data_IF_364612844600
#
_entry.id   IF_364612844600
#
_cell.length_a   1.000
_cell.length_b   1.000
_cell.length_c   1.000
_cell.angle_alpha   90.00
_cell.angle_beta   90.00
_cell.angle_gamma   90.00
#
_symmetry.space_group_name_H-M   'P 1'
#
loop_
_entity.id
_entity.type
_entity.pdbx_description
1 polymer ?
#
# COMPACT_ATOMS: atom_id res chain seq x y z
N UNK A 1 8.18 -5.39 6.76
CA UNK A 1 8.15 -4.54 6.43
C UNK A 1 6.74 -3.95 5.80
N UNK A 2 6.01 -3.16 6.36
CA UNK A 2 4.54 -3.22 6.32
C UNK A 2 4.30 -1.65 6.87
N UNK A 3 3.78 -1.04 5.77
CA UNK A 3 3.10 0.44 6.17
C UNK A 3 1.58 -0.07 6.77
N UNK A 4 1.79 0.96 8.06
CA UNK A 4 0.21 1.17 8.71
C UNK A 4 -0.71 1.02 7.12
N UNK A 5 -1.91 0.13 6.68
CA UNK A 5 -2.25 0.27 5.90
C UNK A 5 -4.11 0.69 6.69
N UNK A 6 -3.78 2.52 7.30
CA UNK A 6 -4.85 2.92 7.35
C UNK A 6 -5.50 4.06 6.61
N UNK A 7 -6.62 2.61 5.34
CA UNK A 7 -7.46 3.82 4.94
C UNK A 7 -8.59 4.83 5.95
N UNK A 8 -8.73 5.94 6.12
CA UNK A 8 -9.14 6.96 7.09
C UNK A 8 -10.65 6.48 6.88
N UNK A 9 -11.08 5.43 5.89
CA UNK A 9 -12.60 4.79 5.40
C UNK A 9 -12.90 3.97 6.36
N UNK A 10 -11.94 3.72 7.35
CA UNK A 10 -12.20 2.43 8.38
C UNK A 10 -12.80 3.42 9.75
N UNK A 11 -12.78 5.03 10.16
CA UNK A 11 -13.50 5.47 11.18
C UNK A 11 -15.23 6.11 10.88
N UNK A 12 -15.23 6.01 9.46
CA UNK A 12 -16.42 7.06 8.82
C UNK A 12 -17.48 5.67 8.76
N UNK A 13 -18.37 5.50 9.20
CA UNK A 13 -19.75 5.03 8.62
C UNK A 13 -20.47 5.18 7.57
N UNK A 14 -20.60 4.18 6.83
CA UNK A 14 -21.25 4.14 5.60
C UNK A 14 -21.72 5.33 4.78
N UNK A 15 -20.77 5.81 3.70
CA UNK A 15 -21.50 6.80 2.72
C UNK A 15 -21.49 5.86 1.98
N UNK A 16 -22.20 6.13 0.62
CA UNK A 16 -22.37 5.61 -0.60
C UNK A 16 -21.50 5.82 -1.14
N UNK A 17 -20.42 4.88 -1.86
CA UNK A 17 -19.80 5.05 -3.00
C UNK A 17 -20.58 4.56 -4.25
N UNK A 18 -20.76 6.08 -5.25
CA UNK A 18 -21.00 5.70 -6.74
C UNK A 18 -20.31 5.19 -7.13
N UNK A 19 -19.83 3.99 -7.96
CA UNK A 19 -18.40 4.00 -9.03
C UNK A 19 -18.44 4.44 -10.15
N UNK A 20 -17.87 5.63 -10.36
CA UNK A 20 -17.55 5.98 -11.69
C UNK A 20 -17.12 5.11 -12.37
N UNK A 21 -18.08 4.15 -13.18
CA UNK A 21 -17.46 3.40 -14.37
C UNK A 21 -16.91 3.99 -15.32
N UNK A 22 -15.11 4.21 -15.11
CA UNK A 22 -14.46 4.41 -16.63
C UNK A 22 -13.86 3.23 -16.46
N UNK A 23 -13.67 2.42 -17.37
CA UNK A 23 -12.73 1.61 -17.81
C UNK A 23 -10.86 1.82 -17.96
N UNK A 24 -10.61 1.67 -17.07
CA UNK A 24 -9.21 2.24 -17.00
C UNK A 24 -7.82 1.32 -17.73
N UNK A 25 -7.60 1.65 -18.48
CA UNK A 25 -6.23 0.19 -19.61
C UNK A 25 -5.58 -0.40 -18.58
N UNK A 26 -5.48 -1.49 -18.18
CA UNK A 26 -4.87 -2.38 -17.91
C UNK A 26 -3.19 -2.20 -18.35
N UNK A 27 -2.22 -1.24 -17.88
CA UNK A 27 -1.40 -1.59 -17.91
C UNK A 27 -0.09 -2.16 -16.93
N UNK A 28 0.22 -3.27 -17.57
CA UNK A 28 1.43 -4.00 -16.55
C UNK A 28 3.02 -2.91 -16.63
N UNK A 29 3.26 -2.58 -15.20
CA UNK A 29 4.29 -1.76 -15.44
C UNK A 29 5.18 -2.49 -14.77
N UNK A 30 6.88 -2.73 -15.80
CA UNK A 30 7.81 -3.96 -16.07
C UNK A 30 9.04 -2.84 -15.31
N UNK A 31 9.62 -3.71 -14.21
CA UNK A 31 11.23 -3.12 -14.16
C UNK A 31 12.17 -4.31 -14.37
N UNK A 32 13.23 -4.25 -15.43
CA UNK A 32 14.16 -5.19 -15.29
C UNK A 32 15.08 -4.91 -14.45
N UNK A 33 15.74 -6.37 -13.71
CA UNK A 33 16.94 -5.91 -12.78
C UNK A 33 17.80 -6.55 -13.59
N UNK A 34 19.43 -6.18 -13.85
CA UNK A 34 20.66 -6.81 -14.56
C UNK A 34 20.70 -7.95 -13.04
N UNK A 35 21.07 -8.83 -13.31
CA UNK A 35 22.29 -10.19 -12.80
C UNK A 35 21.22 -11.36 -12.23
N UNK A 36 21.36 -12.22 -12.65
CA UNK A 36 21.70 -13.40 -12.76
C UNK A 36 20.23 -14.16 -11.86
N UNK A 37 18.87 -13.94 -12.23
CA UNK A 37 17.55 -14.54 -12.27
C UNK A 37 16.92 -13.62 -12.41
N UNK A 38 16.30 -13.51 -13.47
CA UNK A 38 15.00 -12.31 -13.86
C UNK A 38 14.12 -12.54 -12.92
N UNK A 39 13.94 -11.42 -11.53
CA UNK A 39 13.30 -11.16 -10.64
C UNK A 39 12.21 -10.07 -11.08
N UNK A 40 11.32 -10.25 -11.68
CA UNK A 40 10.20 -9.23 -11.91
C UNK A 40 9.43 -9.33 -10.92
N UNK A 41 9.32 -7.65 -10.52
CA UNK A 41 8.17 -7.30 -9.91
C UNK A 41 7.70 -6.70 -10.37
N UNK A 42 5.97 -6.71 -10.37
CA UNK A 42 4.69 -6.54 -11.18
C UNK A 42 3.71 -6.23 -10.59
N UNK A 43 3.08 -5.32 -10.74
CA UNK A 43 1.73 -4.60 -9.64
C UNK A 43 0.60 -5.46 -10.61
N UNK A 44 -0.70 -5.63 -9.97
CA UNK A 44 -1.51 -5.84 -10.80
C UNK A 44 -2.98 -6.09 -9.88
N UNK A 45 -3.86 -5.95 -10.43
CA UNK A 45 -5.23 -5.83 -9.25
C UNK A 45 -5.25 -7.47 -8.73
N UNK A 46 -5.48 -7.43 -7.21
CA UNK A 46 -5.70 -8.61 -6.32
C UNK A 46 -7.29 -9.22 -6.66
N UNK A 47 -7.31 -10.27 -7.09
CA UNK A 47 -8.84 -10.79 -7.08
C UNK A 47 -8.70 -12.15 -6.11
N UNK A 48 -10.12 -12.37 -6.25
CA UNK A 48 -10.40 -13.55 -4.92
C UNK A 48 -9.78 -15.04 -5.33
N UNK A 49 -9.14 -15.38 -6.76
CA UNK A 49 -7.91 -16.65 -6.95
C UNK A 49 -6.90 -16.75 -6.01
N UNK A 50 -6.39 -14.78 -5.69
CA UNK A 50 -5.23 -14.58 -5.09
C UNK A 50 -5.33 -15.16 -3.14
N UNK A 51 -6.35 -15.63 -3.19
CA UNK A 51 -6.97 -16.06 -1.14
C UNK A 51 -5.73 -16.66 -0.60
N UNK A 52 -5.49 -17.66 -1.32
CA UNK A 52 -3.75 -18.54 -0.53
C UNK A 52 -2.90 -17.71 -0.66
N UNK A 53 -2.42 -17.44 -1.33
CA UNK A 53 -1.41 -16.24 -1.22
C UNK A 53 -1.45 -15.22 -0.42
N UNK A 54 -2.52 -14.42 -0.54
CA UNK A 54 -2.85 -13.42 0.31
C UNK A 54 -2.63 -13.77 1.77
N UNK A 55 -3.64 -14.92 1.93
CA UNK A 55 -3.67 -15.49 3.48
C UNK A 55 -1.92 -15.96 3.70
N UNK A 56 -0.92 -16.25 2.98
CA UNK A 56 0.77 -16.32 3.64
C UNK A 56 0.89 -15.18 4.15
N UNK A 57 0.69 -13.95 3.78
CA UNK A 57 1.16 -12.78 4.33
C UNK A 57 0.30 -12.08 5.19
N UNK A 58 -1.01 -12.51 5.61
CA UNK A 58 -1.94 -12.21 5.85
C UNK A 58 -2.80 -12.60 7.80
N UNK A 59 -1.75 -13.99 7.71
CA UNK A 59 -1.72 -14.72 8.80
C UNK A 59 -0.55 -14.74 9.66
N UNK A 60 0.30 -13.79 9.45
CA UNK A 60 1.91 -13.68 9.82
C UNK A 60 1.82 -12.13 10.95
N UNK A 61 1.61 -12.72 12.22
CA UNK A 61 2.15 -11.79 13.03
C UNK A 61 3.21 -11.02 13.10
N UNK A 62 4.16 -11.33 12.28
CA UNK A 62 5.47 -10.35 11.83
C UNK A 62 4.77 -9.07 10.68
N UNK A 63 4.65 -9.46 10.03
CA UNK A 63 3.76 -8.50 9.05
C UNK A 63 2.49 -7.82 9.78
N UNK A 64 1.35 -8.36 10.48
CA UNK A 64 -0.07 -7.51 11.41
C UNK A 64 0.44 -6.79 12.22
N UNK A 65 1.94 -7.29 13.11
CA UNK A 65 2.32 -5.75 14.33
C UNK A 65 1.85 -4.65 13.57
N UNK A 66 2.55 -4.40 12.30
CA UNK A 66 2.74 -3.00 11.57
C UNK A 66 1.43 -2.68 11.05
N UNK A 67 0.34 -3.45 11.00
CA UNK A 67 -0.71 -3.20 10.26
C UNK A 67 -1.79 -2.84 11.22
N UNK A 68 -3.37 -2.06 10.07
CA UNK A 68 -4.29 -1.46 11.60
C UNK A 68 -5.00 -3.00 11.70
N UNK A 69 -5.09 -4.05 11.25
CA UNK A 69 -6.06 -5.32 10.80
C UNK A 69 -4.67 -6.34 11.94
N UNK A 70 -5.68 -7.56 12.45
CA UNK A 70 -5.28 -8.11 13.40
C UNK A 70 -5.07 -9.41 12.13
N UNK A 71 -3.89 -10.44 12.61
CA UNK A 71 -3.33 -11.29 11.49
C UNK A 71 -4.85 -12.35 11.35
N UNK A 72 -5.16 -12.21 10.46
CA UNK A 72 -6.13 -13.00 9.68
C UNK A 72 -6.52 -14.97 10.24
N UNK A 73 -7.67 -14.92 10.94
CA UNK A 73 -7.45 -16.52 11.52
C UNK A 73 -8.03 -17.88 10.30
N UNK A 74 -9.17 -16.31 9.81
CA UNK A 74 -10.13 -17.42 9.34
C UNK A 74 -9.90 -17.15 7.54
N UNK A 75 -10.15 -18.05 6.76
CA UNK A 75 -9.99 -17.43 5.23
C UNK A 75 -11.48 -17.26 4.48
N UNK A 76 -12.33 -17.32 5.51
CA UNK A 76 -13.46 -16.85 5.30
C UNK A 76 -13.68 -15.07 5.20
N UNK A 77 -12.95 -14.78 6.32
CA UNK A 77 -12.75 -12.53 6.63
C UNK A 77 -11.84 -12.62 5.73
N UNK A 78 -11.11 -13.44 5.19
CA UNK A 78 -10.05 -12.65 4.12
C UNK A 78 -10.95 -12.50 2.88
N UNK A 79 -11.56 -13.74 2.61
CA UNK A 79 -12.29 -13.63 1.22
C UNK A 79 -13.32 -12.92 1.40
N UNK A 80 -14.18 -12.02 2.22
CA UNK A 80 -15.33 -11.30 2.69
C UNK A 80 -14.26 -9.55 2.61
N UNK A 81 -12.46 -9.72 3.53
CA UNK A 81 -12.41 -8.36 3.10
C UNK A 81 -11.85 -8.26 1.22
N UNK A 82 -11.52 -9.22 1.02
CA UNK A 82 -10.90 -9.06 -0.69
C UNK A 82 -12.29 -8.63 -1.28
N UNK A 83 -13.69 -9.25 -1.45
CA UNK A 83 -14.60 -9.39 -1.95
C UNK A 83 -15.63 -7.49 -1.69
N UNK A 84 -15.49 -7.17 -0.65
CA UNK A 84 -16.11 -5.86 -0.37
C UNK A 84 -15.14 -4.91 0.14
N UNK A 85 -13.94 -5.27 0.44
CA UNK A 85 -13.00 -3.90 0.34
C UNK A 85 -11.83 -3.65 -0.56
N UNK A 86 -11.34 -4.98 -1.14
CA UNK A 86 -10.16 -4.66 -2.04
C UNK A 86 -10.66 -4.59 -3.81
N UNK A 87 -11.44 -5.62 -4.00
CA UNK A 87 -12.05 -5.67 -5.27
C UNK A 87 -12.85 -4.06 -5.74
N UNK A 88 -13.55 -3.68 -4.76
CA UNK A 88 -14.16 -2.38 -4.79
C UNK A 88 -13.34 -1.02 -4.91
N UNK A 89 -11.50 -1.50 -4.45
CA UNK A 89 -11.37 -0.06 -4.08
C UNK A 89 -10.47 0.33 -5.24
N UNK A 90 -10.67 1.88 -5.43
CA UNK A 90 -10.54 2.31 -6.71
C UNK A 90 -9.05 2.10 -7.08
N UNK A 91 -7.94 1.96 -6.29
CA UNK A 91 -6.30 1.64 -6.69
C UNK A 91 -5.66 0.38 -5.40
N UNK A 92 -6.27 -0.93 -5.84
CA UNK A 92 -5.51 -1.47 -4.96
C UNK A 92 -4.57 -2.67 -5.71
N UNK A 93 -3.40 -3.23 -5.80
CA UNK A 93 -2.77 -3.98 -6.55
C UNK A 93 -2.18 -4.97 -5.12
N UNK A 94 -1.93 -6.25 -6.27
CA UNK A 94 -1.04 -7.04 -5.70
C UNK A 94 0.25 -7.08 -6.30
N UNK A 95 1.23 -6.81 -5.31
CA UNK A 95 2.48 -7.09 -5.23
C UNK A 95 3.20 -8.63 -5.67
N UNK A 96 3.79 -9.00 -7.03
CA UNK A 96 4.20 -9.74 -7.18
C UNK A 96 5.41 -9.89 -8.31
N UNK A 97 6.08 -11.43 -7.10
CA UNK A 97 7.09 -11.95 -7.68
C UNK A 97 7.25 -13.02 -8.47
N UNK A 98 7.85 -12.91 -9.93
CA UNK A 98 7.56 -13.69 -11.24
C UNK A 98 6.02 -13.95 -11.25
N UNK A 99 4.88 -12.94 -11.38
CA UNK A 99 3.75 -13.21 -11.10
C UNK A 99 2.91 -14.00 -9.93
N UNK A 100 3.59 -13.94 -9.03
CA UNK A 100 2.98 -14.83 -7.66
C UNK A 100 2.81 -13.45 -6.99
N UNK A 101 1.36 -13.49 -5.99
CA UNK A 101 1.44 -12.40 -5.27
C UNK A 101 2.05 -12.90 -3.91
N UNK A 102 2.74 -11.65 -3.61
CA UNK A 102 4.04 -11.85 -2.19
C UNK A 102 3.57 -10.63 -1.36
N UNK A 103 2.46 -9.84 -1.45
CA UNK A 103 2.22 -8.74 -0.71
C UNK A 103 1.33 -7.46 -1.54
N UNK A 104 0.69 -6.87 -0.99
CA UNK A 104 -0.49 -5.84 -1.62
C UNK A 104 0.38 -4.08 -1.33
N UNK A 105 -0.06 -3.26 -2.33
CA UNK A 105 -0.03 -1.73 -2.15
C UNK A 105 -1.37 -0.74 -2.63
N UNK A 106 -1.74 0.02 -2.19
CA UNK A 106 -2.92 0.84 -2.51
C UNK A 106 -2.59 2.19 -2.52
N UNK A 107 -3.38 2.96 -3.07
CA UNK A 107 -3.02 4.37 -2.75
C UNK A 107 -4.60 4.81 -2.68
N UNK A 108 -5.16 5.72 -1.57
CA UNK A 108 -6.25 5.95 -1.21
C UNK A 108 -6.20 7.00 -1.23
N UNK A 109 -7.48 7.85 -2.15
CA UNK A 109 -7.32 9.08 -2.26
C UNK A 109 -8.66 9.62 -1.03
N UNK A 110 -8.04 10.96 -0.83
CA UNK A 110 -8.66 11.41 -0.08
C UNK A 110 -10.11 12.74 -0.92
N UNK A 111 -11.26 13.08 0.03
CA UNK A 111 -12.42 13.37 -0.65
C UNK A 111 -12.29 14.76 0.03
N UNK A 112 -13.11 15.81 -1.41
CA UNK A 112 -13.89 17.20 -0.30
C UNK A 112 -12.44 18.13 -1.20
N UNK A 113 -12.23 18.62 -0.46
CA UNK A 113 -11.05 19.81 -0.03
C UNK A 113 -9.15 19.20 -0.26
N UNK A 114 -9.87 17.75 0.19
CA UNK A 114 -8.74 17.41 0.19
C UNK A 114 -8.04 16.26 -0.69
N UNK A 115 -8.81 16.20 -1.99
CA UNK A 115 -8.82 15.21 -3.35
C UNK A 115 -7.51 15.20 -3.89
N UNK A 116 -6.89 16.73 -3.97
CA UNK A 116 -5.28 16.76 -4.21
C UNK A 116 -4.24 15.57 -3.29
N UNK A 117 -4.95 15.27 -2.61
CA UNK A 117 -3.75 14.17 -1.68
C UNK A 117 -4.58 12.48 -1.15
N UNK A 118 -3.43 11.85 -1.62
CA UNK A 118 -3.64 10.71 -1.31
C UNK A 118 -2.93 9.86 -0.37
N UNK A 119 -3.29 8.90 0.15
CA UNK A 119 -2.30 7.66 1.30
C UNK A 119 -2.20 6.01 0.91
N UNK A 120 -0.85 6.22 0.52
CA UNK A 120 -0.28 5.14 0.09
C UNK A 120 0.08 4.09 1.43
N UNK A 121 -0.03 2.72 1.10
CA UNK A 121 -0.55 1.90 2.14
C UNK A 121 0.39 0.26 1.50
N UNK A 122 1.35 -0.22 2.18
CA UNK A 122 2.03 -1.64 1.59
C UNK A 122 1.78 -2.34 2.09
N UNK A 123 1.69 -3.80 2.42
CA UNK A 123 2.22 -5.27 3.18
C UNK A 123 3.00 -5.92 2.02
N UNK A 124 4.16 -6.45 2.80
CA UNK A 124 4.55 -7.61 2.12
C UNK A 124 5.16 -8.67 3.34
N UNK A 125 4.85 -9.99 2.58
CA UNK A 125 5.46 -11.27 3.16
C UNK A 125 6.48 -10.98 3.68
N UNK A 126 6.95 -11.44 5.39
CA UNK A 126 7.71 -11.21 5.87
C UNK A 126 9.14 -12.16 5.16
N UNK A 127 9.28 -12.88 4.89
CA UNK A 127 10.31 -13.74 3.88
C UNK A 127 10.87 -13.05 2.83
N UNK A 128 10.33 -11.37 2.26
CA UNK A 128 10.96 -10.99 0.86
C UNK A 128 11.30 -9.36 1.93
N UNK A 129 10.89 -9.55 3.12
CA UNK A 129 11.85 -8.30 4.07
C UNK A 129 12.96 -8.32 3.48
N UNK A 130 13.74 -7.19 3.12
CA UNK A 130 15.30 -6.72 3.25
C UNK A 130 15.63 -6.91 1.37
N UNK A 131 14.91 -7.45 0.97
CA UNK A 131 15.55 -7.77 -0.41
C UNK A 131 15.19 -6.36 -1.50
N UNK A 132 14.90 -4.95 -0.99
CA UNK A 132 14.43 -4.11 -1.87
C UNK A 132 13.03 -4.41 -2.43
N UNK A 133 12.02 -5.10 -2.45
CA UNK A 133 11.14 -5.61 -3.34
C UNK A 133 9.98 -4.24 -2.79
N UNK A 134 9.75 -4.41 -2.04
CA UNK A 134 8.71 -2.92 -1.41
C UNK A 134 9.34 -1.67 -2.00
N UNK A 135 10.90 -1.39 -1.70
CA UNK A 135 11.06 0.18 -2.45
C UNK A 135 10.89 0.34 -3.96
N UNK A 136 11.22 -1.50 -4.68
CA UNK A 136 10.89 -1.05 -6.15
C UNK A 136 9.29 -1.28 -6.58
N UNK A 137 8.18 -1.81 -5.56
CA UNK A 137 7.10 -1.43 -5.48
C UNK A 137 6.36 -0.39 -5.51
N UNK A 138 7.16 0.42 -4.49
CA UNK A 138 6.34 2.21 -3.92
C UNK A 138 6.76 2.65 -5.16
N UNK A 139 8.10 2.89 -5.82
CA UNK A 139 8.98 3.54 -7.40
C UNK A 139 7.53 3.61 -8.15
N UNK A 140 7.25 2.33 -8.23
CA UNK A 140 6.43 1.84 -9.50
C UNK A 140 5.11 2.52 -9.67
N UNK A 141 4.82 2.91 -8.21
CA UNK A 141 3.48 3.55 -7.90
C UNK A 141 3.85 5.28 -8.08
N UNK A 142 4.60 5.27 -7.52
CA UNK A 142 5.25 7.07 -7.42
C UNK A 142 5.67 7.69 -8.87
N UNK A 143 6.32 6.37 -9.90
CA UNK A 143 6.38 6.87 -11.43
C UNK A 143 5.13 6.85 -11.87
N UNK A 144 3.81 6.30 -11.76
CA UNK A 144 2.52 6.25 -12.34
C UNK A 144 1.37 7.14 -11.98
N UNK A 145 0.88 6.96 -10.79
CA UNK A 145 -0.03 7.70 -9.61
C UNK A 145 -0.37 9.29 -10.46
N UNK A 146 0.38 9.70 -10.31
CA UNK A 146 0.18 11.48 -10.46
C UNK A 146 -0.24 11.49 -12.06
N UNK A 147 0.13 10.52 -12.90
CA UNK A 147 -0.24 10.52 -14.41
C UNK A 147 -1.75 9.74 -14.64
N UNK A 148 -1.58 8.84 -13.46
CA UNK A 148 -3.25 8.44 -13.79
C UNK A 148 -3.90 9.10 -12.46
N UNK A 149 -3.99 9.65 -12.13
CA UNK A 149 -4.78 10.32 -11.06
C UNK A 149 -4.18 12.30 -11.40
N UNK A 150 -4.59 12.86 -12.27
CA UNK A 150 -3.52 14.56 -12.68
C UNK A 150 -4.30 14.93 -11.42
N UNK A 151 -5.13 14.96 -10.96
CA UNK A 151 -5.53 16.14 -9.72
C UNK A 151 -5.07 15.52 -8.46
N UNK A 152 -4.38 14.73 -8.42
CA UNK A 152 -3.22 14.32 -7.30
C UNK A 152 -2.25 14.92 -7.76
N UNK A 153 -1.65 15.72 -6.12
CA UNK A 153 -0.75 16.88 -6.17
C UNK A 153 0.33 16.30 -5.00
N UNK A 154 -0.20 15.24 -3.84
CA UNK A 154 0.69 14.48 -3.15
C UNK A 154 0.50 13.50 -2.81
N UNK A 155 1.11 12.41 -2.72
CA UNK A 155 1.30 11.36 -2.06
C UNK A 155 1.95 11.17 -0.96
N UNK A 156 1.02 10.85 0.74
CA UNK A 156 1.46 10.41 1.39
C UNK A 156 1.74 9.26 2.31
N UNK A 157 2.31 9.07 2.77
CA UNK A 157 2.45 7.71 3.78
C UNK A 157 2.53 8.13 5.13
N UNK A 158 1.94 7.05 6.01
CA UNK A 158 2.03 7.01 7.71
C UNK A 158 2.66 5.95 7.94
N UNK A 159 4.08 6.31 8.80
CA UNK A 159 4.47 4.84 9.50
C UNK A 159 4.88 5.16 10.63
N UNK A 160 5.02 4.30 11.46
CA UNK A 160 5.03 3.92 12.93
C UNK A 160 6.24 3.88 13.10
N UNK A 161 6.68 5.05 14.08
CA UNK A 161 8.13 5.53 14.61
C UNK A 161 8.91 4.18 14.61
N UNK A 162 8.64 3.12 15.10
CA UNK A 162 9.02 2.19 15.42
C UNK A 162 9.58 0.95 14.02
N UNK A 163 8.86 2.08 12.89
CA UNK A 163 8.94 0.74 11.41
C UNK A 163 9.73 1.16 11.17
N UNK A 164 11.14 1.28 10.78
CA UNK A 164 12.43 1.93 10.66
C UNK A 164 12.21 1.28 9.68
N UNK A 165 12.20 0.27 9.06
CA UNK A 165 12.34 -1.04 7.83
C UNK A 165 10.96 0.18 6.57
N UNK A 166 10.13 0.46 6.66
CA UNK A 166 9.53 1.03 6.14
C UNK A 166 9.66 2.38 5.78
N UNK A 167 10.11 3.24 6.87
CA UNK A 167 10.95 4.69 6.66
C UNK A 167 11.88 4.36 5.59
N UNK A 168 12.53 3.42 5.42
CA UNK A 168 13.97 3.46 4.62
C UNK A 168 13.55 3.08 3.67
N UNK A 169 12.64 2.37 2.85
CA UNK A 169 11.93 2.26 1.91
C UNK A 169 10.96 3.23 1.24
N UNK A 170 10.74 4.12 1.92
CA UNK A 170 9.90 5.65 1.84
C UNK A 170 10.81 6.48 1.06
N UNK A 171 12.32 6.76 1.52
CA UNK A 171 13.17 7.59 1.91
C UNK A 171 14.04 6.95 0.40
N UNK A 172 14.00 5.75 0.13
CA UNK A 172 14.75 5.17 -1.04
C UNK A 172 13.50 5.36 -2.50
N UNK A 173 12.61 5.65 -1.91
CA UNK A 173 11.74 5.97 -3.51
C UNK A 173 11.39 7.20 -3.49
N UNK A 174 11.85 7.98 -3.27
CA UNK A 174 12.12 9.40 -3.30
C UNK A 174 11.21 10.21 -1.97
N UNK A 175 10.31 9.60 -1.59
CA UNK A 175 9.63 10.27 -0.48
C UNK A 175 10.44 10.91 0.97
N UNK A 176 10.54 12.22 1.07
CA UNK A 176 10.39 13.57 2.04
C UNK A 176 9.75 12.66 3.76
N UNK A 177 10.95 13.10 4.12
CA UNK A 177 10.32 12.99 5.91
C UNK A 177 9.79 14.19 6.26
N UNK A 178 8.52 14.66 7.07
CA UNK A 178 8.10 15.99 7.40
C UNK A 178 8.11 15.84 8.48
N UNK A 179 7.95 14.72 9.39
CA UNK A 179 7.86 14.95 10.97
C UNK A 179 6.96 14.32 11.59
N UNK A 180 7.00 13.81 12.57
CA UNK A 180 6.41 13.11 13.90
C UNK A 180 4.90 13.46 14.55
N UNK A 181 4.25 13.07 14.11
CA UNK A 181 2.68 13.13 14.34
C UNK A 181 2.48 12.04 15.58
N UNK A 182 2.73 12.78 16.67
CA UNK A 182 2.78 12.08 18.19
C UNK A 182 1.12 12.19 18.67
N UNK A 183 0.80 10.63 19.18
CA UNK A 183 0.10 10.54 19.63
C UNK A 183 -1.28 10.20 18.40
N UNK A 184 -0.66 9.75 17.21
CA UNK A 184 -1.97 10.19 16.42
C UNK A 184 -2.65 9.09 16.14
N UNK A 185 -2.87 8.31 16.29
CA UNK A 185 -3.83 6.92 15.87
C UNK A 185 -3.57 5.90 17.46
N UNK A 186 -4.81 5.52 17.28
CA UNK A 186 -4.60 4.02 18.68
C UNK A 186 -4.48 3.03 17.70
N UNK A 187 -3.44 1.82 17.87
CA UNK A 187 -3.21 0.83 17.40
C UNK A 187 -3.33 -0.29 18.23
N UNK A 188 -4.34 -0.88 18.13
CA UNK A 188 -3.89 -2.41 19.02
C UNK A 188 -4.13 -2.34 20.52
N UNK A 189 -5.50 -1.35 21.11
CA UNK A 189 -5.14 -0.72 22.20
C UNK A 189 -4.33 0.41 22.51
N UNK A 190 -3.25 0.73 21.66
CA UNK A 190 -2.16 1.68 22.33
C UNK A 190 -1.86 2.93 21.29
N UNK A 191 -1.67 3.91 21.96
CA UNK A 191 -1.67 5.09 21.21
C UNK A 191 -0.25 5.32 20.70
N UNK A 192 0.25 5.61 19.78
CA UNK A 192 1.14 5.30 18.71
C UNK A 192 1.36 6.73 18.16
N UNK A 193 2.89 7.34 17.77
CA UNK A 193 3.25 8.22 17.21
C UNK A 193 3.34 7.43 15.52
N UNK A 194 3.12 8.85 15.01
CA UNK A 194 3.47 7.98 13.57
C UNK A 194 4.37 8.97 12.62
N UNK A 195 5.26 9.07 12.07
CA UNK A 195 6.35 9.74 10.92
C UNK A 195 5.85 9.95 9.82
N UNK A 196 5.44 11.00 9.02
CA UNK A 196 4.94 11.12 8.06
C UNK A 196 5.98 11.71 6.59
N UNK A 197 5.22 10.79 5.48
CA UNK A 197 6.56 11.16 4.58
C UNK A 197 5.27 11.87 3.51
N UNK A 198 5.92 12.41 2.33
CA UNK A 198 5.28 12.72 1.34
C UNK A 198 6.22 12.70 0.19
N UNK A 199 5.26 12.78 -0.96
CA UNK A 199 5.96 12.74 -2.48
C UNK A 199 5.10 13.44 -3.12
N UNK A 200 5.32 14.90 -3.67
CA UNK A 200 4.32 15.52 -4.60
C UNK A 200 4.44 15.72 -5.87
N UNK A 201 3.91 15.87 -6.73
CA UNK A 201 3.66 15.85 -8.48
C UNK A 201 4.91 16.70 -8.57
N UNK A 202 5.45 17.43 -8.56
CA UNK A 202 6.85 18.12 -8.39
C UNK A 202 7.94 17.60 -8.53
N UNK A 203 8.02 16.71 -7.47
CA UNK A 203 9.18 15.93 -7.00
C UNK A 203 10.09 15.32 -7.92
N UNK A 204 11.50 15.27 -8.03
CA UNK A 204 11.97 14.43 -9.24
C UNK A 204 11.44 13.21 -8.98
N UNK A 205 11.35 12.34 -9.94
CA UNK A 205 10.94 11.21 -10.22
C UNK A 205 11.98 10.15 -10.49
N UNK A 206 12.54 9.06 -9.67
CA UNK A 206 13.87 8.33 -9.46
C UNK A 206 13.50 7.01 -10.23
#
# INVERSE_FOLDING_TARGET
>A
MSLSFVPHFFQQGSNSYKPLLKHSHHQEVTMEVGGNEFTEITLRPLDLSDIDAFMVWATDDKVARFCTWDAYTSKADALDFIKNKVIPHPWFRAICLNGQPIGAISVTRNIGNDECRGELGYALGYKYWGKGIATKAVKLVANTIFSEWPHLERLEALVLVENVGSQRVLEKAGFQREGVLRKYITLKGKTRDLMMFSLVSTDPQS
#
